data_IF_904629227565
#
_entry.id   IF_904629227565
#
_cell.length_a   1.000
_cell.length_b   1.000
_cell.length_c   1.000
_cell.angle_alpha   90.00
_cell.angle_beta   90.00
_cell.angle_gamma   90.00
#
_symmetry.space_group_name_H-M   'P 1'
#
loop_
_entity.id
_entity.type
_entity.pdbx_description
1 polymer ?
#
# COMPACT_ATOMS: atom_id res chain seq x y z
N UNK A 1 4.57 -11.38 24.50
CA UNK A 1 3.43 -10.56 24.03
C UNK A 1 2.72 -10.78 22.80
N UNK A 2 2.17 -11.94 22.43
CA UNK A 2 1.43 -12.43 21.18
C UNK A 2 0.90 -13.62 20.99
N UNK A 3 0.49 -14.30 22.25
CA UNK A 3 -0.13 -15.44 22.39
C UNK A 3 -1.55 -15.25 22.40
N UNK A 4 -2.40 -14.23 23.10
CA UNK A 4 -3.28 -13.95 22.88
C UNK A 4 -4.06 -13.27 21.65
N UNK A 5 -2.79 -12.70 21.09
CA UNK A 5 -3.53 -11.96 19.70
C UNK A 5 -3.84 -13.09 18.28
N UNK A 6 -2.95 -14.12 18.79
CA UNK A 6 -3.16 -15.29 18.03
C UNK A 6 -4.24 -16.32 18.33
N UNK A 7 -4.60 -16.36 19.62
CA UNK A 7 -5.71 -16.95 19.85
C UNK A 7 -7.01 -16.46 19.91
N UNK A 8 -7.62 -14.87 19.61
CA UNK A 8 -8.40 -14.80 18.67
C UNK A 8 -8.69 -14.62 17.22
N UNK A 9 -7.75 -14.85 17.03
CA UNK A 9 -7.64 -14.84 15.58
C UNK A 9 -8.47 -16.36 15.08
N UNK A 10 -9.44 -16.17 14.24
CA UNK A 10 -10.49 -16.97 13.89
C UNK A 10 -9.74 -18.28 12.76
N UNK A 11 -8.68 -17.68 12.19
CA UNK A 11 -8.13 -18.36 10.99
C UNK A 11 -6.35 -18.92 11.22
N UNK A 12 -5.82 -19.57 10.41
CA UNK A 12 -4.26 -20.25 10.30
C UNK A 12 -3.48 -18.54 10.28
N UNK A 13 -2.81 -18.21 11.20
CA UNK A 13 -2.26 -16.52 11.45
C UNK A 13 -0.64 -16.74 10.41
N UNK A 14 -0.34 -17.70 10.07
CA UNK A 14 0.47 -17.88 9.28
C UNK A 14 0.33 -17.10 7.34
N UNK A 15 -1.41 -18.02 6.91
CA UNK A 15 -2.27 -17.44 6.05
C UNK A 15 -2.25 -16.34 5.79
N UNK A 16 -2.51 -15.39 6.95
CA UNK A 16 -2.81 -14.02 7.48
C UNK A 16 -1.56 -13.14 7.19
N UNK A 17 -0.57 -13.52 7.47
CA UNK A 17 1.13 -12.97 6.92
C UNK A 17 1.02 -12.94 6.24
N UNK A 18 0.79 -13.80 5.25
CA UNK A 18 1.08 -14.17 3.49
C UNK A 18 0.37 -13.00 3.00
N UNK A 19 -0.72 -13.30 3.28
CA UNK A 19 -2.15 -12.29 2.61
C UNK A 19 -1.61 -10.95 3.04
N UNK A 20 -1.35 -10.80 4.30
CA UNK A 20 -0.94 -8.77 4.46
C UNK A 20 0.59 -8.66 3.76
N UNK A 21 1.63 -9.42 3.91
CA UNK A 21 2.75 -9.34 3.04
C UNK A 21 2.49 -9.36 1.45
N UNK A 22 1.86 -9.86 0.77
CA UNK A 22 1.07 -9.84 -0.81
C UNK A 22 0.67 -8.33 -0.45
N UNK A 23 -0.26 -7.87 0.17
CA UNK A 23 -0.87 -6.46 0.29
C UNK A 23 -0.26 -5.51 0.34
N UNK A 24 1.57 -5.52 1.32
CA UNK A 24 2.31 -4.87 1.61
C UNK A 24 2.83 -4.22 0.39
N UNK A 25 3.23 -5.39 -0.76
CA UNK A 25 3.86 -5.53 -1.91
C UNK A 25 3.24 -4.61 -2.99
N UNK A 26 1.45 -4.88 -2.70
CA UNK A 26 1.01 -4.58 -3.75
C UNK A 26 0.79 -3.08 -3.52
N UNK A 27 0.61 -2.20 -2.29
CA UNK A 27 0.89 -0.87 -2.02
C UNK A 27 1.54 -0.14 -2.09
N UNK A 28 3.02 -0.85 -2.36
CA UNK A 28 4.71 -0.60 -2.64
C UNK A 28 4.31 -0.02 -3.68
N UNK A 29 3.81 -1.32 -4.97
CA UNK A 29 3.78 -0.97 -6.19
C UNK A 29 3.28 0.01 -6.99
N UNK A 30 1.60 0.10 -6.05
CA UNK A 30 0.83 1.33 -6.83
C UNK A 30 1.21 2.66 -6.66
N UNK A 31 2.48 2.89 -5.66
CA UNK A 31 2.90 3.51 -4.94
C UNK A 31 3.64 4.32 -6.08
N UNK A 32 4.57 3.08 -6.46
CA UNK A 32 5.87 4.08 -7.26
C UNK A 32 5.04 4.04 -8.72
N UNK A 33 3.68 3.02 -9.06
CA UNK A 33 2.85 3.34 -10.31
C UNK A 33 2.79 4.70 -10.38
N UNK A 34 2.08 5.06 -9.24
CA UNK A 34 1.44 6.44 -9.54
C UNK A 34 2.63 7.41 -9.36
N UNK A 35 3.07 7.14 -8.64
CA UNK A 35 4.21 8.55 -8.59
C UNK A 35 5.23 8.41 -10.11
N UNK A 36 5.54 7.12 -10.71
CA UNK A 36 6.33 7.47 -11.94
C UNK A 36 4.99 8.11 -12.96
N UNK A 37 4.00 7.59 -13.12
CA UNK A 37 2.87 7.97 -13.94
C UNK A 37 2.49 9.70 -13.70
N UNK A 38 2.36 10.21 -12.80
CA UNK A 38 3.15 11.67 -12.54
C UNK A 38 4.03 12.32 -12.82
N UNK A 39 5.33 11.29 -13.11
CA UNK A 39 6.39 12.01 -14.27
C UNK A 39 6.33 11.64 -15.50
N UNK A 40 5.67 10.97 -15.71
CA UNK A 40 5.38 10.65 -17.50
C UNK A 40 4.55 11.49 -18.20
N UNK A 41 3.19 12.00 -17.68
CA UNK A 41 1.87 12.47 -17.84
C UNK A 41 1.98 13.45 -19.06
N UNK A 42 1.68 13.78 -19.71
CA UNK A 42 1.36 14.57 -21.06
C UNK A 42 0.37 15.09 -21.34
N UNK A 43 0.40 16.41 -22.43
CA UNK A 43 -0.90 16.73 -22.48
C UNK A 43 -1.41 18.07 -22.00
N UNK A 44 -2.66 19.08 -22.69
CA UNK A 44 -2.99 20.02 -22.07
C UNK A 44 -3.19 19.47 -20.72
N UNK A 45 -3.59 18.74 -20.12
CA UNK A 45 -4.15 18.42 -18.70
C UNK A 45 -2.90 18.40 -17.51
N UNK A 46 -1.73 17.95 -18.29
CA UNK A 46 -0.49 17.18 -17.14
C UNK A 46 -0.71 17.81 -15.86
N UNK A 47 -0.52 18.75 -15.98
CA UNK A 47 -0.02 19.46 -14.61
C UNK A 47 -1.20 18.89 -13.68
N UNK A 48 -2.63 19.05 -13.96
CA UNK A 48 -3.88 18.73 -12.92
C UNK A 48 -4.25 16.87 -12.97
N UNK A 49 -3.56 16.10 -13.66
CA UNK A 49 -3.29 14.93 -13.77
C UNK A 49 -2.02 14.51 -13.01
N UNK A 50 -1.58 15.13 -13.35
CA UNK A 50 0.34 14.96 -12.21
C UNK A 50 -0.13 15.11 -10.79
N UNK A 51 -0.70 16.27 -10.60
CA UNK A 51 -1.19 16.54 -9.03
C UNK A 51 -1.74 15.63 -8.32
N UNK A 52 -2.96 14.53 -9.13
CA UNK A 52 -3.91 13.80 -8.73
C UNK A 52 -3.43 12.61 -8.85
N UNK A 53 -2.21 12.26 -9.56
CA UNK A 53 -1.52 10.81 -9.33
C UNK A 53 0.16 10.63 -8.13
N UNK A 54 0.34 12.57 -8.11
CA UNK A 54 0.72 12.28 -6.90
C UNK A 54 0.36 12.13 -5.59
N UNK A 55 -1.06 12.38 -5.30
CA UNK A 55 -2.27 12.19 -4.47
C UNK A 55 -1.97 11.39 -4.14
N UNK A 56 -2.37 10.32 -4.86
CA UNK A 56 -2.42 8.88 -4.87
C UNK A 56 -1.39 8.24 -4.54
N UNK A 57 -0.16 8.55 -4.95
CA UNK A 57 1.03 8.05 -4.48
C UNK A 57 1.16 7.93 -3.13
N UNK A 58 1.25 8.98 -2.60
CA UNK A 58 1.07 9.82 -1.27
C UNK A 58 -0.20 8.88 -0.32
N UNK A 59 -1.19 8.64 -0.52
CA UNK A 59 -2.19 7.63 -0.28
C UNK A 59 -1.71 6.25 0.30
N UNK A 60 -1.02 5.57 -1.61
CA UNK A 60 -0.45 4.11 -1.01
C UNK A 60 0.93 4.81 -0.14
N UNK A 61 1.62 4.93 -0.33
CA UNK A 61 2.42 4.72 0.71
C UNK A 61 1.90 5.21 2.02
N UNK A 62 0.70 5.80 2.55
CA UNK A 62 0.16 5.66 3.88
C UNK A 62 -0.01 3.77 3.91
N UNK A 63 -0.71 3.20 3.26
CA UNK A 63 -1.19 2.13 3.00
C UNK A 63 0.22 1.26 3.80
N UNK A 64 1.09 1.37 2.82
CA UNK A 64 1.85 0.79 3.35
C UNK A 64 2.48 0.39 4.26
N UNK A 65 2.69 1.82 4.97
CA UNK A 65 2.73 1.86 6.21
C UNK A 65 1.37 1.58 7.17
N UNK A 66 0.28 1.48 6.95
CA UNK A 66 -0.79 0.94 7.71
C UNK A 66 -0.67 -0.41 7.57
N UNK A 67 -0.31 -1.49 6.75
CA UNK A 67 -0.32 -2.97 6.39
C UNK A 67 1.13 -3.35 7.50
N UNK A 68 2.50 -2.66 7.11
CA UNK A 68 3.47 -2.67 8.15
C UNK A 68 3.37 -3.17 9.34
N UNK A 69 2.97 -1.58 9.65
CA UNK A 69 2.48 -1.78 11.18
C UNK A 69 1.14 -2.93 11.76
N UNK A 70 0.61 -3.89 10.82
CA UNK A 70 -0.44 -4.78 11.26
C UNK A 70 0.81 -6.46 10.87
N UNK A 71 2.05 -5.97 10.38
CA UNK A 71 2.59 -7.22 10.07
C UNK A 71 3.81 -7.33 11.53
N UNK A 72 4.19 -6.07 11.62
CA UNK A 72 5.20 -6.29 13.17
C UNK A 72 4.47 -6.41 14.46
#
# INVERSE_FOLDING_TARGET
MGSKGREIIGMDVDELLDLLRRAYCDEWLAYYQYWLGAKLVKGPMKDAVGAKLLEHATEELLHADMVAMRII
#
